data_IF_604340122114
#
_entry.id   IF_604340122114
#
_cell.length_a   1.000
_cell.length_b   1.000
_cell.length_c   1.000
_cell.angle_alpha   90.00
_cell.angle_beta   90.00
_cell.angle_gamma   90.00
#
_symmetry.space_group_name_H-M   'P 1'
#
loop_
_entity.id
_entity.type
_entity.pdbx_description
1 polymer ?
#
# COMPACT_ATOMS: atom_id res chain seq x y z
N UNK A 1 13.79 -5.61 22.35
CA UNK A 1 13.98 -4.41 21.79
C UNK A 1 14.12 -3.86 22.76
N UNK A 2 15.12 -3.04 22.64
CA UNK A 2 15.99 -1.98 23.78
C UNK A 2 14.66 -0.81 23.95
N UNK A 3 14.53 -0.67 25.01
CA UNK A 3 13.68 0.71 24.93
C UNK A 3 14.52 2.26 25.06
N UNK A 4 15.82 2.17 24.84
CA UNK A 4 16.66 2.88 24.48
C UNK A 4 16.30 3.69 23.06
N UNK A 5 15.34 3.31 22.10
CA UNK A 5 14.97 3.44 20.94
C UNK A 5 13.70 4.75 21.40
N UNK A 6 12.77 4.20 21.74
CA UNK A 6 11.56 5.16 21.50
C UNK A 6 11.62 6.72 22.42
N UNK A 7 12.33 6.33 23.66
CA UNK A 7 12.47 7.58 24.52
C UNK A 7 12.98 8.73 23.71
N UNK A 8 14.32 7.89 22.78
CA UNK A 8 15.35 9.01 22.54
C UNK A 8 13.98 9.83 21.01
N UNK A 9 13.50 8.74 20.66
CA UNK A 9 12.79 8.91 19.31
C UNK A 9 11.55 10.43 19.52
N UNK A 10 11.24 10.12 21.16
CA UNK A 10 9.94 11.34 21.20
C UNK A 10 10.92 12.49 21.63
N UNK A 11 11.89 12.73 22.68
CA UNK A 11 12.52 13.58 22.65
C UNK A 11 13.42 14.28 21.43
N UNK A 12 13.55 13.54 20.38
CA UNK A 12 13.52 14.19 18.95
C UNK A 12 12.18 14.69 18.27
N UNK A 13 11.29 14.81 18.51
CA UNK A 13 10.31 15.21 17.78
C UNK A 13 10.10 16.85 18.77
N UNK A 14 9.97 17.45 18.25
CA UNK A 14 9.18 19.06 18.09
C UNK A 14 8.78 19.30 19.42
N UNK A 15 8.36 19.86 20.39
CA UNK A 15 8.04 20.24 21.67
C UNK A 15 6.42 20.30 21.32
N UNK A 16 5.82 20.39 20.21
CA UNK A 16 4.29 20.71 19.23
C UNK A 16 4.14 19.18 19.30
N UNK A 17 4.88 18.61 18.49
CA UNK A 17 4.51 17.08 18.02
C UNK A 17 4.72 16.10 19.39
N UNK A 18 5.39 16.34 20.61
CA UNK A 18 5.70 15.95 22.19
C UNK A 18 4.33 16.14 22.76
N UNK A 19 3.85 17.43 23.20
CA UNK A 19 3.11 17.80 23.33
C UNK A 19 1.36 17.11 22.73
N UNK A 20 1.14 17.06 21.48
CA UNK A 20 0.37 16.37 20.57
C UNK A 20 0.13 14.97 21.01
N UNK A 21 1.44 14.08 21.01
CA UNK A 21 1.68 12.65 21.02
C UNK A 21 1.06 12.31 22.58
N UNK A 22 1.51 13.46 23.67
CA UNK A 22 1.07 13.11 25.61
C UNK A 22 -0.53 12.96 25.17
N UNK A 23 -0.82 14.01 24.65
CA UNK A 23 -2.51 14.45 24.48
C UNK A 23 -3.05 13.08 23.90
N UNK A 24 -2.54 12.65 22.71
CA UNK A 24 -3.22 11.34 22.27
C UNK A 24 -3.43 10.45 23.28
N UNK A 25 -2.19 10.14 23.44
CA UNK A 25 -2.04 8.89 24.65
C UNK A 25 -2.71 9.07 25.63
N UNK A 26 -2.92 10.02 26.79
CA UNK A 26 -4.10 10.29 27.66
C UNK A 26 -5.05 10.01 26.98
N UNK A 27 -5.97 10.82 25.95
CA UNK A 27 -7.09 10.37 25.71
C UNK A 27 -7.62 8.98 25.37
N UNK A 28 -6.23 7.93 24.59
CA UNK A 28 -6.42 6.99 24.11
C UNK A 28 -6.61 5.86 25.83
N UNK A 29 -6.05 6.19 26.15
CA UNK A 29 -5.93 5.66 27.69
C UNK A 29 -7.40 5.92 28.82
N UNK A 30 -7.63 6.90 28.72
CA UNK A 30 -8.65 7.41 29.38
C UNK A 30 -10.31 6.94 28.81
N UNK A 31 -10.44 6.72 27.68
CA UNK A 31 -11.66 6.14 26.33
C UNK A 31 -11.31 4.73 26.74
N UNK A 32 -9.75 3.79 26.93
CA UNK A 32 -10.03 2.16 27.23
C UNK A 32 -10.30 2.14 28.48
N UNK A 33 -10.23 3.19 29.83
CA UNK A 33 -10.43 2.77 31.17
C UNK A 33 -11.70 2.78 31.27
N UNK A 34 -12.67 3.23 30.76
CA UNK A 34 -13.75 3.16 30.23
C UNK A 34 -14.55 2.09 29.05
N UNK A 35 -13.45 1.31 28.99
CA UNK A 35 -14.18 0.22 28.04
C UNK A 35 -14.80 1.37 26.89
N UNK A 36 -14.53 1.88 26.50
CA UNK A 36 -14.85 2.92 25.34
C UNK A 36 -14.09 2.40 24.06
N UNK A 37 -14.76 2.91 22.64
CA UNK A 37 -13.90 2.36 21.13
C UNK A 37 -13.40 3.73 20.75
N UNK A 38 -12.26 2.93 20.08
CA UNK A 38 -11.32 3.56 19.78
C UNK A 38 -11.19 4.12 17.84
N UNK A 39 -11.39 4.68 17.19
CA UNK A 39 -11.17 4.75 15.66
C UNK A 39 -10.10 5.55 15.33
N UNK A 40 -9.38 5.01 14.33
CA UNK A 40 -8.15 5.90 13.64
C UNK A 40 -8.92 5.84 12.18
N UNK A 41 -8.55 7.43 11.77
CA UNK A 41 -8.72 8.16 10.59
C UNK A 41 -7.71 8.87 9.93
N UNK A 42 -7.34 8.09 8.93
CA UNK A 42 -6.48 8.48 8.19
C UNK A 42 -6.74 8.54 6.73
N UNK A 43 -5.59 9.36 5.81
CA UNK A 43 -5.38 9.69 4.73
C UNK A 43 -5.18 8.86 4.14
N UNK A 44 -4.30 8.59 2.76
CA UNK A 44 -3.45 8.09 1.76
C UNK A 44 -1.75 7.67 1.95
N UNK A 45 -1.63 8.10 3.18
CA UNK A 45 -0.12 8.97 3.96
C UNK A 45 0.44 7.54 4.25
N UNK A 46 -0.28 7.05 5.52
CA UNK A 46 0.17 5.97 6.35
C UNK A 46 0.03 4.39 5.63
N UNK A 47 1.16 4.33 4.96
CA UNK A 47 1.52 2.68 4.16
C UNK A 47 2.61 1.73 4.64
N UNK A 48 2.43 0.79 4.29
CA UNK A 48 3.05 -0.42 4.49
C UNK A 48 4.85 -0.16 4.09
N UNK A 49 4.87 0.29 3.32
CA UNK A 49 6.39 0.84 2.98
C UNK A 49 7.16 1.87 4.09
N UNK A 50 6.10 2.64 4.58
CA UNK A 50 6.54 3.58 5.89
C UNK A 50 6.80 2.64 6.95
N UNK A 51 6.20 1.45 6.94
CA UNK A 51 5.61 0.67 8.22
C UNK A 51 4.56 1.19 9.64
N UNK A 52 4.41 2.30 8.46
CA UNK A 52 2.74 3.11 9.92
C UNK A 52 1.77 2.31 9.74
N UNK A 53 1.23 1.42 8.90
CA UNK A 53 0.32 0.67 8.56
C UNK A 53 0.63 -0.91 9.27
N UNK A 54 1.86 -0.84 9.88
CA UNK A 54 2.07 -2.38 10.43
C UNK A 54 2.04 -1.88 11.85
N UNK A 55 2.52 -0.57 12.62
CA UNK A 55 2.09 -0.01 13.86
C UNK A 55 0.81 -0.01 13.85
N UNK A 56 -0.09 0.58 12.98
CA UNK A 56 -1.66 0.08 13.15
C UNK A 56 -1.94 -1.02 13.34
N UNK A 57 -1.56 -1.84 12.66
CA UNK A 57 -2.23 -3.25 13.22
C UNK A 57 -1.82 -3.98 13.63
N UNK A 58 -0.71 -3.89 15.04
CA UNK A 58 -0.15 -4.07 16.25
C UNK A 58 -0.98 -3.65 17.40
N UNK A 59 -1.23 -2.13 16.60
CA UNK A 59 -2.75 -1.46 18.00
C UNK A 59 -3.73 -2.14 18.23
N UNK A 60 -4.02 -2.83 16.86
CA UNK A 60 -5.15 -3.13 16.53
C UNK A 60 -5.57 -4.27 17.52
N UNK A 61 -4.44 -5.17 16.96
CA UNK A 61 -3.92 -6.74 17.45
C UNK A 61 -3.72 -6.70 19.64
N UNK A 62 -3.84 -5.50 19.60
CA UNK A 62 -3.52 -5.28 21.44
C UNK A 62 -4.53 -4.76 21.86
N UNK A 63 -5.84 -4.42 21.24
CA UNK A 63 -7.50 -4.23 21.11
C UNK A 63 -7.42 -2.38 21.42
N UNK A 64 -6.42 -1.78 21.16
CA UNK A 64 -5.63 -0.46 21.58
C UNK A 64 -6.38 0.28 20.71
N UNK A 65 -6.94 -0.14 19.36
CA UNK A 65 -7.65 0.31 18.09
C UNK A 65 -8.45 -0.32 17.77
N UNK A 66 -10.18 0.05 17.48
CA UNK A 66 -10.98 -1.20 17.07
C UNK A 66 -11.53 -1.40 16.07
N UNK A 67 -10.74 0.09 15.04
CA UNK A 67 -11.65 0.39 14.06
C UNK A 67 -10.38 1.64 13.44
N UNK A 68 -10.28 1.14 11.85
CA UNK A 68 -9.92 1.84 10.73
C UNK A 68 -10.79 2.45 9.65
N UNK A 69 -10.63 3.56 9.20
CA UNK A 69 -10.70 4.39 8.06
C UNK A 69 -10.09 5.14 7.10
N UNK A 70 -9.61 4.27 6.06
CA UNK A 70 -8.43 4.77 5.14
C UNK A 70 -8.64 5.02 3.64
N UNK A 71 -7.97 5.30 3.11
CA UNK A 71 -7.87 5.56 1.47
C UNK A 71 -7.82 4.19 0.92
N UNK A 72 -8.74 3.96 -0.66
CA UNK A 72 -8.29 2.84 -0.81
C UNK A 72 -6.79 2.57 -1.51
N UNK A 73 -6.54 3.72 -1.76
CA UNK A 73 -4.90 3.81 -1.98
C UNK A 73 -3.92 3.02 -0.83
N UNK A 74 -4.08 3.16 0.18
CA UNK A 74 -3.51 1.88 1.64
C UNK A 74 -3.90 0.76 1.12
N UNK A 75 -4.83 0.61 1.16
CA UNK A 75 -5.41 -1.08 1.02
C UNK A 75 -4.65 -1.60 -0.61
N UNK A 76 -4.68 -0.87 -1.43
CA UNK A 76 -3.87 -1.19 -2.91
C UNK A 76 -2.56 -1.28 -1.83
N UNK A 77 -1.86 -0.73 -2.05
CA UNK A 77 -0.26 -0.61 -1.13
C UNK A 77 -0.24 -2.11 -0.29
N UNK A 78 -0.93 -2.43 0.71
CA UNK A 78 -1.35 -3.64 1.63
C UNK A 78 -1.23 -4.75 0.82
N UNK A 79 -2.15 -5.04 -0.60
CA UNK A 79 -2.34 -6.31 -1.41
C UNK A 79 -1.49 -6.39 -2.15
N UNK A 80 -1.00 -4.82 -2.58
CA UNK A 80 0.60 -4.89 -3.84
C UNK A 80 1.98 -4.99 -2.91
N UNK A 81 2.22 -4.74 -1.75
CA UNK A 81 3.30 -4.83 -0.92
C UNK A 81 3.89 -3.59 -1.00
N UNK A 82 5.09 -3.63 -0.36
CA UNK A 82 6.03 -2.15 0.11
C UNK A 82 6.27 -1.17 -0.86
N UNK A 83 7.33 -2.28 -1.45
CA UNK A 83 8.09 -1.36 -2.32
C UNK A 83 8.82 -2.24 -3.78
N UNK A 84 8.58 -1.31 -5.17
CA UNK A 84 8.99 -2.12 -6.32
C UNK A 84 10.16 -1.22 -6.79
N UNK A 85 10.72 -2.08 -7.89
CA UNK A 85 11.67 -1.74 -8.62
C UNK A 85 10.95 -1.20 -9.64
N UNK A 86 11.20 0.09 -10.43
CA UNK A 86 9.89 0.91 -11.43
C UNK A 86 10.63 1.61 -12.12
N UNK A 87 11.01 0.98 -13.89
CA UNK A 87 11.01 2.20 -14.62
C UNK A 87 10.29 3.19 -15.20
N UNK A 88 10.85 4.15 -14.86
CA UNK A 88 9.79 5.27 -15.54
C UNK A 88 9.88 5.68 -16.71
N UNK A 89 9.20 5.66 -17.60
CA UNK A 89 9.35 5.78 -19.16
C UNK A 89 8.33 6.78 -19.60
N UNK A 90 8.74 7.73 -20.80
CA UNK A 90 7.71 8.03 -21.99
C UNK A 90 7.02 7.47 -22.12
N UNK A 91 5.62 7.93 -22.38
CA UNK A 91 4.59 6.73 -22.62
C UNK A 91 4.25 6.76 -23.99
N UNK A 92 5.00 7.40 -24.80
CA UNK A 92 5.06 7.44 -26.09
C UNK A 92 5.88 6.21 -26.26
N UNK A 93 6.91 6.17 -25.89
CA UNK A 93 8.18 5.22 -26.14
C UNK A 93 7.39 3.66 -26.08
N UNK A 94 6.27 3.57 -25.55
CA UNK A 94 5.32 2.15 -25.43
C UNK A 94 4.42 2.12 -26.32
N UNK A 95 4.22 3.12 -27.07
CA UNK A 95 2.80 3.49 -27.87
C UNK A 95 1.74 4.09 -27.72
N UNK A 96 1.71 4.39 -26.52
CA UNK A 96 0.69 5.40 -25.81
C UNK A 96 0.74 7.31 -26.12
N UNK A 97 -0.50 7.56 -26.70
CA UNK A 97 -0.70 8.65 -26.70
C UNK A 97 -0.14 9.66 -24.99
N UNK A 98 0.92 10.53 -25.07
CA UNK A 98 1.27 11.07 -23.76
C UNK A 98 -0.09 12.13 -23.10
N UNK A 99 -1.34 12.38 -24.34
CA UNK A 99 -2.09 13.41 -23.66
C UNK A 99 -3.40 12.55 -23.27
N UNK A 100 -2.94 11.17 -23.32
CA UNK A 100 -4.02 10.11 -23.36
C UNK A 100 -5.08 9.88 -21.76
N UNK A 101 -6.18 9.93 -21.45
CA UNK A 101 -7.01 10.48 -20.18
C UNK A 101 -6.20 9.29 -19.18
N UNK A 102 -5.67 7.81 -19.48
CA UNK A 102 -5.95 6.97 -18.41
C UNK A 102 -4.32 6.97 -18.06
N UNK A 103 -3.66 7.85 -18.55
CA UNK A 103 -2.31 8.53 -18.10
C UNK A 103 -2.10 8.92 -17.02
N UNK A 104 -1.14 9.00 -15.99
CA UNK A 104 -0.60 9.90 -14.77
C UNK A 104 -0.43 10.74 -15.75
N UNK A 105 -0.80 11.95 -14.68
CA UNK A 105 -0.34 13.30 -15.05
C UNK A 105 1.65 13.20 -15.80
N UNK A 106 1.87 13.79 -16.70
CA UNK A 106 3.23 14.04 -16.68
C UNK A 106 3.47 12.84 -18.59
N UNK A 107 2.37 12.09 -18.66
CA UNK A 107 2.49 11.46 -19.97
C UNK A 107 3.77 10.18 -19.18
N UNK A 108 4.15 9.67 -18.32
CA UNK A 108 4.43 9.30 -18.00
C UNK A 108 4.52 7.47 -17.87
N UNK A 109 4.69 6.38 -18.46
CA UNK A 109 4.62 4.86 -17.87
C UNK A 109 5.56 4.44 -17.12
N UNK A 110 4.90 3.21 -15.97
CA UNK A 110 5.99 2.55 -15.19
C UNK A 110 5.86 0.93 -15.27
N UNK A 111 6.88 0.70 -15.78
CA UNK A 111 7.28 -0.72 -15.95
C UNK A 111 7.87 -0.94 -14.59
N UNK A 112 6.93 -2.46 -13.53
CA UNK A 112 7.70 -3.18 -12.22
C UNK A 112 8.65 -3.78 -12.80
N UNK A 113 9.80 -3.88 -12.21
CA UNK A 113 11.03 -4.99 -12.76
C UNK A 113 11.12 -5.87 -11.65
N UNK A 114 11.01 -6.74 -12.47
CA UNK A 114 10.71 -8.35 -11.24
C UNK A 114 11.55 -9.37 -12.08
N UNK A 115 11.91 -10.76 -11.38
CA UNK A 115 13.15 -11.68 -12.53
C UNK A 115 12.16 -12.12 -13.48
N UNK A 116 13.02 -12.90 -14.43
CA UNK A 116 12.04 -13.64 -15.39
C UNK A 116 11.29 -14.51 -14.55
N UNK A 117 11.50 -15.27 -13.72
CA UNK A 117 10.58 -16.13 -13.16
C UNK A 117 9.29 -15.78 -12.66
N UNK A 118 9.74 -14.63 -12.10
CA UNK A 118 8.28 -13.95 -11.37
C UNK A 118 7.39 -13.37 -12.72
N UNK A 119 7.94 -12.88 -13.47
CA UNK A 119 7.04 -12.64 -14.82
C UNK A 119 6.46 -13.47 -15.09
N UNK A 120 7.04 -15.18 -15.66
CA UNK A 120 6.59 -16.25 -15.94
C UNK A 120 5.11 -16.67 -15.00
N UNK A 121 5.82 -16.71 -13.76
CA UNK A 121 4.07 -16.86 -12.98
C UNK A 121 3.11 -15.72 -12.83
N UNK A 122 3.36 -14.68 -13.19
CA UNK A 122 2.76 -14.01 -12.74
C UNK A 122 2.15 -13.69 -14.39
N UNK A 123 2.08 -14.28 -15.43
CA UNK A 123 1.60 -14.78 -16.94
C UNK A 123 0.96 -16.39 -16.80
N UNK A 124 0.80 -17.15 -15.81
CA UNK A 124 0.26 -18.40 -15.82
C UNK A 124 -1.55 -17.57 -15.14
N UNK A 125 -1.34 -16.76 -14.49
CA UNK A 125 -2.26 -15.99 -13.69
C UNK A 125 -3.19 -14.89 -14.63
N UNK A 126 -2.45 -14.22 -15.60
CA UNK A 126 -2.99 -12.73 -16.23
C UNK A 126 -2.25 -12.92 -17.58
N UNK A 127 -3.17 -12.21 -18.27
CA UNK A 127 -2.66 -12.25 -19.64
C UNK A 127 -1.52 -10.71 -19.71
N UNK A 128 -0.61 -11.50 -20.09
CA UNK A 128 0.50 -9.94 -20.57
C UNK A 128 0.80 -9.46 -22.01
N UNK A 129 0.91 -8.29 -21.97
CA UNK A 129 1.03 -7.57 -22.98
C UNK A 129 2.94 -7.42 -23.01
N UNK A 130 3.71 -8.80 -23.96
CA UNK A 130 4.99 -8.78 -24.03
C UNK A 130 5.82 -8.02 -25.06
N UNK A 131 4.17 -7.14 -25.69
CA UNK A 131 5.03 -6.36 -27.05
C UNK A 131 5.36 -4.79 -26.15
N UNK A 132 4.42 -4.45 -25.12
CA UNK A 132 4.55 -3.38 -24.25
C UNK A 132 5.96 -3.20 -23.17
N UNK A 133 6.12 -5.17 -22.33
CA UNK A 133 7.39 -5.12 -21.93
C UNK A 133 8.38 -4.53 -22.19
N UNK A 134 8.11 -5.45 -23.97
CA UNK A 134 9.59 -5.46 -24.29
C UNK A 134 10.19 -4.08 -24.86
N UNK A 135 9.15 -3.03 -25.26
CA UNK A 135 9.22 -1.58 -25.86
C UNK A 135 10.13 -0.89 -24.42
N UNK A 136 9.44 -0.92 -23.54
CA UNK A 136 9.36 -0.44 -22.06
C UNK A 136 11.23 -0.89 -21.52
N UNK A 137 10.89 -2.23 -21.37
CA UNK A 137 12.49 -2.68 -21.26
C UNK A 137 13.46 -1.77 -21.99
N UNK A 138 13.23 -1.37 -23.06
CA UNK A 138 14.57 -0.77 -24.14
C UNK A 138 14.63 0.20 -24.07
N UNK A 139 13.33 1.20 -23.60
CA UNK A 139 13.17 2.25 -23.90
C UNK A 139 13.71 2.94 -23.16
N UNK A 140 14.52 4.53 -23.08
CA UNK A 140 15.49 4.64 -21.75
C UNK A 140 14.37 5.80 -20.70
N UNK A 141 14.88 5.29 -19.59
CA UNK A 141 13.69 6.09 -18.58
C UNK A 141 14.56 5.74 -17.06
N UNK A 142 14.33 6.42 -16.06
CA UNK A 142 15.11 6.51 -14.65
C UNK A 142 14.33 5.10 -13.99
N UNK A 143 15.32 4.10 -13.11
CA UNK A 143 14.96 3.05 -12.05
C UNK A 143 15.13 3.86 -11.11
N UNK A 144 13.87 3.67 -10.06
CA UNK A 144 13.70 3.97 -8.89
C UNK A 144 13.15 2.78 -8.21
N UNK A 145 12.66 2.90 -6.69
CA UNK A 145 12.43 2.36 -5.59
C UNK A 145 11.06 3.03 -5.12
N UNK A 146 9.95 2.82 -5.29
CA UNK A 146 8.65 3.43 -4.51
C UNK A 146 7.85 1.98 -4.42
N UNK A 147 6.60 2.53 -3.98
CA UNK A 147 5.19 1.96 -3.73
C UNK A 147 4.46 1.94 -5.37
N UNK A 148 4.39 0.73 -6.14
CA UNK A 148 3.88 1.21 -7.18
C UNK A 148 2.75 -0.54 -7.55
N UNK A 149 2.40 -1.00 -6.59
CA UNK A 149 1.72 -2.19 -6.98
C UNK A 149 0.30 -1.55 -7.61
N UNK A 150 -0.15 -0.44 -6.97
CA UNK A 150 -1.44 0.12 -7.39
C UNK A 150 -0.93 0.27 -9.16
N UNK A 151 0.20 0.62 -9.48
CA UNK A 151 -0.32 1.61 -11.03
C UNK A 151 1.26 1.28 -12.01
N UNK A 152 2.01 0.81 -11.20
CA UNK A 152 3.33 -0.10 -12.37
C UNK A 152 2.54 -1.53 -13.44
N UNK A 153 2.58 -1.60 -14.68
CA UNK A 153 2.67 -2.48 -15.07
C UNK A 153 3.72 -3.69 -15.11
N UNK A 154 3.55 -4.72 -14.88
CA UNK A 154 1.91 -5.63 -14.58
C UNK A 154 1.29 -5.53 -13.31
N UNK A 155 2.04 -5.03 -12.30
CA UNK A 155 1.74 -5.38 -11.03
C UNK A 155 0.48 -4.51 -10.54
N UNK A 156 0.28 -3.00 -11.00
CA UNK A 156 -1.19 -2.57 -11.21
C UNK A 156 -2.40 -3.15 -11.60
N UNK A 157 -2.10 -3.69 -13.00
CA UNK A 157 -3.34 -4.40 -13.41
C UNK A 157 -3.73 -5.79 -12.66
N UNK A 158 -2.62 -6.21 -12.58
CA UNK A 158 -2.18 -7.71 -11.01
C UNK A 158 -3.23 -7.31 -10.05
N UNK A 159 -3.24 -6.41 -9.21
CA UNK A 159 -3.96 -5.91 -8.13
C UNK A 159 -5.46 -4.99 -8.90
N UNK A 160 -5.47 -4.29 -9.52
CA UNK A 160 -7.29 -4.03 -10.16
C UNK A 160 -7.81 -5.51 -10.36
N UNK A 161 -7.29 -6.63 -11.31
CA UNK A 161 -7.87 -7.82 -11.47
C UNK A 161 -8.23 -8.41 -9.62
N UNK A 162 -6.83 -8.36 -9.09
CA UNK A 162 -7.43 -9.36 -7.69
C UNK A 162 -8.16 -8.80 -7.07
N UNK A 163 -8.38 -7.35 -6.81
CA UNK A 163 -9.55 -6.47 -6.73
C UNK A 163 -10.69 -7.05 -6.71
N UNK A 164 -10.86 -7.06 -8.11
CA UNK A 164 -11.85 -7.56 -8.60
C UNK A 164 -12.59 -8.83 -7.98
N UNK A 165 -11.59 -9.82 -8.31
CA UNK A 165 -11.90 -11.08 -7.58
C UNK A 165 -12.35 -11.23 -5.89
N UNK A 166 -11.46 -10.83 -5.45
CA UNK A 166 -11.33 -9.86 -3.63
C UNK A 166 -13.25 -9.54 -3.59
N UNK A 167 -13.84 -8.78 -4.47
CA UNK A 167 -15.21 -7.83 -4.17
C UNK A 167 -15.70 -8.81 -4.54
N UNK A 168 -15.67 -10.00 -5.70
CA UNK A 168 -16.89 -10.80 -6.36
C UNK A 168 -17.18 -11.86 -4.93
N UNK A 169 -15.62 -11.92 -4.03
CA UNK A 169 -15.91 -13.30 -3.12
C UNK A 169 -16.81 -12.78 -1.46
N UNK A 170 -16.18 -11.42 -1.25
CA UNK A 170 -16.86 -10.65 -0.57
C UNK A 170 -18.36 -10.31 -0.70
N UNK A 171 -18.58 -9.68 -1.68
CA UNK A 171 -20.43 -10.28 -2.15
C UNK A 171 -20.98 -11.03 -2.26
N UNK A 172 -20.41 -12.35 -2.13
CA UNK A 172 -20.84 -13.61 -2.70
C UNK A 172 -21.26 -14.08 -0.53
N UNK A 173 -19.66 -14.23 0.11
CA UNK A 173 -20.44 -14.35 1.55
C UNK A 173 -20.84 -12.98 2.08
N UNK A 174 -21.07 -11.81 1.70
CA UNK A 174 -21.19 -10.60 2.63
C UNK A 174 -20.14 -10.57 3.91
N UNK A 175 -19.18 -10.72 3.15
CA UNK A 175 -18.17 -9.94 4.55
C UNK A 175 -17.20 -8.63 4.06
N UNK A 176 -17.19 -8.06 4.87
CA UNK A 176 -16.10 -7.13 4.56
C UNK A 176 -15.01 -7.07 3.20
N UNK A 177 -14.32 -6.61 2.73
CA UNK A 177 -13.82 -6.78 1.79
C UNK A 177 -11.96 -6.71 2.18
N UNK A 178 -11.64 -6.04 3.24
CA UNK A 178 -10.67 -5.86 3.67
C UNK A 178 -10.43 -7.50 4.41
N UNK A 179 -11.57 -7.99 4.92
CA UNK A 179 -11.30 -9.09 5.57
C UNK A 179 -10.65 -10.34 4.40
N UNK A 180 -11.82 -10.05 3.06
CA UNK A 180 -11.44 -11.06 2.19
C UNK A 180 -9.79 -11.24 1.58
N UNK A 181 -9.76 -9.51 1.91
CA UNK A 181 -8.25 -9.81 1.05
C UNK A 181 -6.89 -10.06 2.27
N UNK A 182 -7.41 -9.80 3.43
CA UNK A 182 -6.68 -10.67 4.51
C UNK A 182 -6.36 -11.84 3.89
N UNK A 183 -7.00 -12.66 3.77
CA UNK A 183 -7.06 -14.06 3.36
C UNK A 183 -5.76 -14.75 3.27
N UNK A 184 -4.83 -14.98 3.77
CA UNK A 184 -3.04 -15.02 3.66
C UNK A 184 -2.12 -14.40 3.99
N UNK A 185 -2.84 -12.91 3.86
CA UNK A 185 -1.62 -11.44 4.70
C UNK A 185 -1.24 -12.05 5.84
N UNK A 186 -0.06 -11.64 6.24
CA UNK A 186 0.52 -11.64 7.65
C UNK A 186 0.00 -10.91 8.53
N UNK A 187 -0.39 -11.18 10.05
CA UNK A 187 -1.62 -10.49 10.89
C UNK A 187 -0.67 -9.27 11.28
N UNK A 188 0.70 -8.77 10.94
CA UNK A 188 0.96 -7.13 10.95
C UNK A 188 0.39 -6.76 9.58
N UNK A 189 -0.01 -7.00 8.62
CA UNK A 189 -0.31 -6.02 7.67
C UNK A 189 -1.89 -5.57 8.44
N UNK A 190 -2.61 -4.30 7.76
CA UNK A 190 -4.27 -3.93 8.24
C UNK A 190 -4.71 -4.84 7.38
N UNK A 191 -4.77 -5.66 6.66
CA UNK A 191 -5.39 -6.52 6.47
C UNK A 191 -6.03 -7.91 7.15
#
# INVERSE_FOLDING_TARGET
MSTESTDQYFQNLSEKSQENLREAITRIVEVKKRNGKIMIVTGSGPNIHEGVTTLIAELMGKDIIDSVTTSSAVIAHEMGGSLDKVKRISAADVGFNPDSHFLPKGGVFELSLMSDEAMTELGNEMVLDNEIIQKAKKAEGDIIIKAAGNMAYPMGLYCENLSNEILTISQTYGLPFETVAGWGADRKTML
#
